data_IF_792397546513
#
_entry.id   IF_792397546513
#
_cell.length_a   1.000
_cell.length_b   1.000
_cell.length_c   1.000
_cell.angle_alpha   90.00
_cell.angle_beta   90.00
_cell.angle_gamma   90.00
#
_symmetry.space_group_name_H-M   'P 1'
#
loop_
_entity.id
_entity.type
_entity.pdbx_description
1 polymer ?
#
# COMPACT_ATOMS: atom_id res chain seq x y z
N UNK A 1 -5.49 -7.48 -5.02
CA UNK A 1 -4.23 -7.78 -4.28
C UNK A 1 -4.26 -8.73 -4.77
N UNK A 2 -2.98 -9.23 -4.85
CA UNK A 2 -2.21 -9.88 -5.30
C UNK A 2 -0.83 -10.08 -4.15
N UNK A 3 -1.29 -11.16 -2.86
CA UNK A 3 -0.37 -10.91 -1.73
C UNK A 3 0.80 -11.84 -1.68
N UNK A 4 1.86 -12.28 -1.11
CA UNK A 4 3.09 -12.96 -1.44
C UNK A 4 4.44 -12.56 -1.40
N UNK A 5 4.66 -11.65 -2.03
CA UNK A 5 5.89 -10.59 -1.63
C UNK A 5 6.24 -10.09 -0.44
N UNK A 6 5.35 -9.40 0.41
CA UNK A 6 4.96 -9.42 1.30
C UNK A 6 4.96 -10.42 2.66
N UNK A 7 5.02 -11.66 2.20
CA UNK A 7 5.32 -12.91 2.75
C UNK A 7 6.79 -13.87 3.33
N UNK A 8 6.87 -14.70 3.76
CA UNK A 8 8.31 -15.55 3.68
C UNK A 8 8.25 -16.24 2.31
N UNK A 9 7.14 -16.33 1.36
CA UNK A 9 7.26 -16.81 0.16
C UNK A 9 7.96 -16.28 -0.67
N UNK A 10 8.07 -14.80 -0.77
CA UNK A 10 8.81 -14.17 -1.94
C UNK A 10 8.58 -14.12 -3.16
N UNK A 11 7.17 -14.19 -3.01
CA UNK A 11 6.23 -14.54 -4.14
C UNK A 11 5.41 -14.33 -4.37
N UNK A 12 4.65 -14.24 -5.63
CA UNK A 12 2.70 -13.94 -5.00
C UNK A 12 1.75 -15.24 -5.24
N UNK A 13 1.29 -15.49 -3.88
CA UNK A 13 0.69 -16.55 -3.51
C UNK A 13 -0.38 -17.39 -4.74
N UNK A 14 -0.28 -18.70 -4.50
CA UNK A 14 -1.03 -19.54 -5.19
C UNK A 14 -0.19 -20.01 -6.31
N UNK A 15 1.13 -19.36 -6.37
CA UNK A 15 1.67 -19.80 -7.74
C UNK A 15 2.06 -21.72 -7.65
N UNK A 16 1.88 -21.87 -6.71
CA UNK A 16 2.13 -23.09 -6.48
C UNK A 16 0.87 -24.39 -6.72
N UNK A 17 -0.28 -23.67 -7.03
CA UNK A 17 -1.49 -24.14 -7.40
C UNK A 17 -1.87 -23.68 -8.90
N UNK A 18 -1.39 -22.95 -9.81
CA UNK A 18 -2.12 -22.80 -10.89
C UNK A 18 -0.65 -22.04 -11.56
N UNK A 19 -0.95 -21.89 -12.94
CA UNK A 19 0.19 -21.28 -14.06
C UNK A 19 0.26 -19.53 -14.05
N UNK A 20 0.98 -18.67 -13.59
CA UNK A 20 1.16 -17.32 -13.86
C UNK A 20 -0.19 -16.96 -15.00
N UNK A 21 0.11 -17.57 -16.42
CA UNK A 21 -0.82 -17.42 -17.35
C UNK A 21 -1.91 -17.26 -17.44
N UNK A 22 -2.21 -18.86 -16.97
CA UNK A 22 -3.72 -19.29 -16.65
C UNK A 22 -4.41 -17.86 -15.57
N UNK A 23 -3.44 -17.49 -14.61
CA UNK A 23 -3.88 -16.89 -13.65
C UNK A 23 -3.94 -15.29 -14.10
N UNK A 24 -3.22 -14.85 -14.34
CA UNK A 24 -3.55 -13.45 -15.32
C UNK A 24 -4.37 -13.18 -16.21
N UNK A 25 -4.34 -14.19 -17.47
CA UNK A 25 -5.53 -14.26 -18.02
C UNK A 25 -6.81 -14.00 -17.64
N UNK A 26 -7.09 -15.36 -16.56
CA UNK A 26 -8.51 -15.46 -15.96
C UNK A 26 -9.02 -14.20 -15.32
N UNK A 27 -8.02 -12.95 -14.72
CA UNK A 27 -7.88 -11.50 -14.56
C UNK A 27 -8.51 -11.04 -15.37
N UNK A 28 -7.90 -10.40 -16.67
CA UNK A 28 -7.66 -9.68 -17.68
C UNK A 28 -9.21 -10.18 -18.47
N UNK A 29 -9.53 -11.14 -18.41
CA UNK A 29 -10.85 -11.51 -19.37
C UNK A 29 -11.90 -11.26 -18.43
N UNK A 30 -11.86 -11.27 -17.01
CA UNK A 30 -12.78 -10.22 -16.28
C UNK A 30 -13.07 -8.67 -15.79
N UNK A 31 -12.31 -8.43 -17.01
CA UNK A 31 -12.37 -6.62 -17.52
C UNK A 31 -11.38 -5.91 -16.46
N UNK A 32 -10.49 -7.16 -14.86
CA UNK A 32 -9.57 -6.37 -14.48
C UNK A 32 -8.60 -6.01 -15.34
N UNK A 33 -7.90 -4.48 -14.81
CA UNK A 33 -6.71 -4.24 -15.67
C UNK A 33 -5.23 -3.73 -14.61
N UNK A 34 -5.96 -3.67 -13.73
CA UNK A 34 -4.96 -3.45 -12.79
C UNK A 34 -4.80 -4.51 -11.24
N UNK A 35 -3.18 -4.40 -11.12
CA UNK A 35 -3.43 -5.68 -10.09
C UNK A 35 -1.97 -4.93 -8.81
N UNK A 36 -2.74 -4.79 -7.73
CA UNK A 36 -1.71 -4.07 -6.00
C UNK A 36 -1.21 -5.05 -5.86
N UNK A 37 0.27 -5.43 -5.55
CA UNK A 37 1.02 -6.53 -5.29
C UNK A 37 1.62 -6.04 -3.57
N UNK A 38 1.40 -6.46 -2.72
CA UNK A 38 1.99 -6.32 -1.43
C UNK A 38 3.17 -7.00 -1.63
N UNK A 39 4.35 -5.74 -1.08
CA UNK A 39 5.53 -5.87 -0.92
C UNK A 39 6.36 -5.76 0.38
N UNK A 40 7.08 -5.88 1.12
CA UNK A 40 7.96 -5.63 1.95
C UNK A 40 9.29 -4.71 1.97
N UNK A 41 9.24 -3.90 2.68
CA UNK A 41 10.72 -3.26 2.27
C UNK A 41 11.79 -4.03 2.43
N UNK A 42 11.94 -4.85 3.28
CA UNK A 42 12.88 -5.83 3.47
C UNK A 42 13.19 -6.40 2.26
N UNK A 43 11.96 -7.12 1.51
CA UNK A 43 12.65 -7.48 0.01
C UNK A 43 13.19 -7.23 -0.79
N UNK A 44 12.49 -5.38 -0.70
CA UNK A 44 13.24 -4.50 -1.86
C UNK A 44 14.38 -4.12 -1.45
N UNK A 45 14.86 -4.33 -0.07
CA UNK A 45 16.62 -3.74 -0.11
C UNK A 45 17.05 -4.68 -0.46
N UNK A 46 16.57 -5.86 -0.46
CA UNK A 46 17.72 -7.28 -0.76
C UNK A 46 17.80 -7.19 -2.03
N UNK A 47 16.78 -6.76 -3.09
CA UNK A 47 16.77 -6.59 -4.71
C UNK A 47 18.11 -5.34 -4.78
N UNK A 48 17.47 -3.94 -4.13
CA UNK A 48 18.81 -3.03 -4.24
C UNK A 48 19.46 -3.03 -4.09
N UNK A 49 19.95 -4.24 -2.77
CA UNK A 49 21.79 -4.44 -2.41
C UNK A 49 22.20 -5.55 -3.16
N UNK A 50 21.16 -6.27 -4.32
CA UNK A 50 21.93 -7.20 -5.45
C UNK A 50 21.98 -8.80 -4.83
N UNK A 51 21.26 -8.47 -3.35
CA UNK A 51 21.32 -10.14 -2.28
C UNK A 51 20.05 -10.34 -2.96
N UNK A 52 18.76 -10.64 -3.68
CA UNK A 52 17.33 -11.17 -3.50
C UNK A 52 17.15 -12.09 -2.97
N UNK A 53 16.04 -11.93 -1.90
CA UNK A 53 15.77 -13.45 -1.24
C UNK A 53 15.30 -14.37 -1.76
N UNK A 54 15.37 -15.83 -1.74
CA UNK A 54 14.78 -16.80 -2.54
C UNK A 54 13.03 -17.20 -2.55
N UNK A 55 13.02 -17.81 -3.18
CA UNK A 55 11.38 -17.74 -3.14
C UNK A 55 10.98 -18.71 -2.95
N UNK A 56 9.80 -18.75 -2.25
CA UNK A 56 9.22 -20.51 -2.09
C UNK A 56 7.84 -20.92 -2.80
N UNK A 57 7.27 -22.05 -3.12
CA UNK A 57 5.93 -22.13 -3.31
C UNK A 57 5.66 -21.16 -4.64
N UNK A 58 6.37 -21.76 -5.82
CA UNK A 58 6.40 -21.36 -6.96
C UNK A 58 6.21 -22.15 -8.00
N UNK A 59 6.17 -23.66 -7.65
CA UNK A 59 5.96 -24.60 -8.52
C UNK A 59 4.98 -25.85 -8.14
N UNK A 60 4.50 -26.58 -8.44
CA UNK A 60 3.43 -27.79 -7.73
C UNK A 60 4.34 -28.19 -7.14
N UNK A 61 3.21 -28.31 -5.81
CA UNK A 61 3.68 -28.95 -4.67
C UNK A 61 4.00 -30.11 -4.58
N UNK A 62 5.12 -30.38 -4.47
CA UNK A 62 6.24 -31.82 -4.37
C UNK A 62 6.35 -32.60 -5.54
N UNK A 63 5.56 -32.15 -6.68
CA UNK A 63 5.79 -33.08 -8.01
C UNK A 63 6.62 -32.62 -8.81
N UNK A 64 8.07 -32.97 -8.96
CA UNK A 64 8.85 -32.21 -9.49
C UNK A 64 8.57 -32.37 -11.44
N UNK A 65 7.65 -33.31 -12.08
CA UNK A 65 7.28 -33.68 -12.84
C UNK A 65 6.02 -32.55 -13.31
N UNK A 66 5.43 -32.19 -12.32
CA UNK A 66 4.63 -30.91 -12.83
C UNK A 66 5.29 -29.64 -12.85
N UNK A 67 5.90 -28.58 -13.80
CA UNK A 67 5.91 -27.55 -13.66
C UNK A 67 4.85 -26.59 -14.02
N UNK A 68 4.39 -26.24 -13.33
CA UNK A 68 3.46 -25.43 -13.32
C UNK A 68 3.69 -23.81 -13.67
N UNK A 69 4.99 -23.46 -13.57
CA UNK A 69 5.41 -21.79 -14.01
C UNK A 69 6.75 -22.16 -14.66
N UNK A 70 6.79 -22.60 -15.88
CA UNK A 70 7.63 -23.32 -16.59
C UNK A 70 9.07 -21.82 -16.79
N UNK A 71 8.70 -20.64 -16.48
CA UNK A 71 9.14 -19.28 -16.72
C UNK A 71 10.03 -18.76 -15.46
N UNK A 72 9.66 -19.75 -14.54
CA UNK A 72 10.16 -19.17 -12.91
C UNK A 72 11.55 -20.08 -12.98
N UNK A 73 12.33 -20.63 -13.65
CA UNK A 73 13.18 -21.07 -14.07
C UNK A 73 14.42 -21.21 -14.58
N UNK A 74 15.87 -21.14 -14.23
CA UNK A 74 16.50 -20.39 -14.82
C UNK A 74 16.80 -21.98 -16.63
N UNK A 75 17.82 -21.65 -17.30
CA UNK A 75 17.89 -22.57 -18.65
C UNK A 75 17.64 -23.81 -18.47
N UNK A 76 18.08 -24.30 -17.37
CA UNK A 76 18.71 -25.92 -16.75
C UNK A 76 17.10 -26.54 -16.48
N UNK A 77 15.85 -25.37 -16.32
CA UNK A 77 14.39 -25.77 -15.90
C UNK A 77 13.82 -26.30 -14.64
N UNK A 78 15.05 -26.43 -13.76
CA UNK A 78 14.97 -27.08 -12.67
C UNK A 78 15.36 -26.03 -11.61
N UNK A 79 16.40 -25.47 -11.73
CA UNK A 79 16.75 -23.74 -10.88
C UNK A 79 15.87 -23.00 -10.77
N UNK A 80 14.99 -22.98 -9.58
CA UNK A 80 13.96 -21.64 -9.65
C UNK A 80 14.68 -20.49 -9.51
N UNK A 81 14.90 -19.19 -10.39
CA UNK A 81 14.90 -17.84 -10.47
C UNK A 81 14.47 -17.23 -8.92
N UNK A 82 15.11 -16.08 -8.44
CA UNK A 82 15.31 -15.57 -7.20
C UNK A 82 13.94 -14.35 -7.51
N UNK A 83 13.59 -13.85 -6.26
CA UNK A 83 12.13 -12.88 -5.99
C UNK A 83 12.49 -12.25 -6.70
N UNK A 84 13.38 -10.88 -7.12
CA UNK A 84 13.96 -10.07 -8.31
C UNK A 84 13.29 -10.81 -9.09
N UNK A 85 13.80 -11.53 -10.12
CA UNK A 85 13.88 -11.83 -11.64
C UNK A 85 11.93 -12.69 -11.44
N UNK A 86 11.56 -13.22 -10.69
CA UNK A 86 10.26 -13.61 -10.01
C UNK A 86 9.12 -12.27 -10.36
N UNK A 87 9.72 -11.77 -10.30
CA UNK A 87 9.04 -9.94 -10.23
C UNK A 87 9.25 -9.69 -11.46
N UNK A 88 10.58 -9.70 -12.03
CA UNK A 88 10.58 -9.19 -13.35
C UNK A 88 9.70 -9.65 -14.56
N UNK A 89 9.83 -11.31 -14.44
CA UNK A 89 9.10 -12.74 -15.29
C UNK A 89 7.16 -12.04 -15.23
N UNK A 90 6.55 -11.51 -14.07
CA UNK A 90 5.84 -11.48 -13.69
C UNK A 90 5.51 -9.54 -14.39
N UNK A 91 6.01 -8.87 -14.84
CA UNK A 91 5.88 -7.09 -15.01
C UNK A 91 5.82 -7.99 -16.28
N UNK A 92 6.57 -8.57 -17.21
CA UNK A 92 6.56 -9.18 -18.23
C UNK A 92 5.18 -9.79 -18.12
N UNK A 93 4.71 -10.42 -17.98
CA UNK A 93 3.46 -11.44 -18.38
C UNK A 93 2.46 -10.46 -18.26
N UNK A 94 2.37 -9.27 -16.78
CA UNK A 94 1.47 -8.30 -17.18
C UNK A 94 1.04 -7.88 -18.36
N UNK A 95 2.11 -6.96 -19.00
CA UNK A 95 2.52 -6.35 -20.19
C UNK A 95 1.71 -7.23 -21.53
N UNK A 96 2.16 -8.42 -21.40
CA UNK A 96 1.41 -9.33 -22.11
C UNK A 96 0.13 -9.66 -22.32
N UNK A 97 -0.38 -9.07 -20.91
CA UNK A 97 -2.14 -9.85 -20.85
C UNK A 97 -2.87 -8.04 -20.65
N UNK A 98 -1.76 -6.93 -21.00
CA UNK A 98 -2.54 -5.54 -20.86
C UNK A 98 -3.04 -4.90 -19.50
N UNK A 99 -2.35 -6.09 -18.59
CA UNK A 99 -2.61 -5.48 -17.05
C UNK A 99 -1.43 -4.58 -16.79
N UNK A 100 -1.79 -4.08 -15.93
CA UNK A 100 -1.07 -2.85 -15.34
C UNK A 100 -1.12 -3.28 -13.60
N UNK A 101 0.37 -2.91 -12.92
CA UNK A 101 0.54 -2.60 -11.59
C UNK A 101 0.62 -1.59 -10.66
N UNK A 102 0.48 -1.73 -9.19
CA UNK A 102 1.28 -0.64 -8.16
C UNK A 102 1.81 -1.86 -7.65
N UNK A 103 2.84 -1.37 -6.83
CA UNK A 103 2.85 -2.16 -5.70
C UNK A 103 2.81 -1.25 -4.61
N UNK A 104 2.59 -1.81 -3.04
CA UNK A 104 2.74 -1.38 -1.92
C UNK A 104 3.39 -1.96 -0.81
N UNK A 105 3.46 -0.72 -0.22
CA UNK A 105 5.09 -1.25 0.96
C UNK A 105 4.30 -1.43 1.94
N UNK A 106 3.85 -2.98 2.41
CA UNK A 106 2.68 -3.45 3.13
C UNK A 106 3.32 -3.35 4.31
N UNK A 107 4.44 -3.85 4.72
CA UNK A 107 5.31 -3.61 6.22
C UNK A 107 7.03 -3.43 5.75
N UNK A 108 7.66 -3.08 6.97
CA UNK A 108 8.94 -3.21 6.90
C UNK A 108 9.72 -4.24 6.68
N UNK A 109 9.30 -5.54 7.43
CA UNK A 109 9.57 -7.07 6.77
C UNK A 109 8.64 -7.87 7.15
N UNK A 110 9.03 -8.73 6.46
CA UNK A 110 8.66 -10.07 5.81
C UNK A 110 8.15 -10.59 7.40
N UNK A 111 7.06 -11.31 7.10
CA UNK A 111 6.43 -12.88 8.13
C UNK A 111 5.99 -13.42 7.82
N UNK A 112 5.31 -14.42 8.78
CA UNK A 112 4.73 -15.28 7.54
C UNK A 112 3.17 -15.05 7.22
N UNK A 113 2.45 -14.04 8.07
CA UNK A 113 0.98 -13.57 8.02
C UNK A 113 0.83 -12.46 7.10
N UNK A 114 1.96 -12.05 6.68
CA UNK A 114 2.50 -10.62 5.65
C UNK A 114 1.42 -9.95 6.92
N UNK A 115 1.57 -9.40 7.92
CA UNK A 115 0.74 -8.83 8.97
C UNK A 115 0.95 -7.00 8.41
N UNK A 116 0.32 -6.50 9.29
CA UNK A 116 0.52 -4.99 8.73
C UNK A 116 1.59 -4.46 10.10
N UNK A 117 2.23 -3.82 9.49
CA UNK A 117 3.26 -2.86 11.06
C UNK A 117 3.02 -0.97 10.65
N UNK A 118 2.61 -0.91 12.02
CA UNK A 118 2.02 0.31 11.72
C UNK A 118 2.88 1.57 11.00
N UNK A 119 4.20 1.21 10.90
CA UNK A 119 5.43 2.58 10.45
C UNK A 119 5.92 1.73 9.30
N UNK A 120 6.49 2.82 8.41
CA UNK A 120 6.86 2.43 7.31
C UNK A 120 8.69 1.82 7.82
N UNK A 121 9.44 1.68 9.13
CA UNK A 121 10.48 1.58 9.44
C UNK A 121 10.24 1.34 10.74
N UNK A 122 11.64 0.70 11.57
CA UNK A 122 11.49 -0.11 12.80
C UNK A 122 11.66 -1.21 12.73
N UNK A 123 11.56 -1.88 11.50
CA UNK A 123 12.02 -3.57 11.64
C UNK A 123 12.86 -3.77 10.59
N UNK A 124 13.66 -5.20 10.56
CA UNK A 124 14.46 -5.42 10.00
C UNK A 124 15.64 -4.34 9.13
N UNK A 125 16.18 -3.57 10.21
CA UNK A 125 17.24 -2.71 9.59
C UNK A 125 16.61 -1.41 8.94
N UNK A 126 15.71 -1.61 8.88
CA UNK A 126 14.75 -0.19 7.77
C UNK A 126 14.69 0.63 8.81
N UNK A 127 15.19 1.87 8.41
CA UNK A 127 14.49 3.12 8.48
C UNK A 127 14.11 4.20 7.09
N UNK A 128 13.32 5.22 7.84
CA UNK A 128 12.45 5.99 6.89
C UNK A 128 13.71 6.60 5.32
N UNK A 129 15.16 6.51 6.13
CA UNK A 129 15.93 7.09 4.72
C UNK A 129 16.26 5.76 3.68
N UNK A 130 16.24 4.41 4.67
CA UNK A 130 16.37 2.96 4.04
C UNK A 130 15.27 2.53 2.62
N UNK A 131 13.91 3.01 3.81
CA UNK A 131 12.53 2.88 2.76
C UNK A 131 12.45 3.87 1.29
N UNK A 132 13.13 5.23 1.87
CA UNK A 132 12.89 6.12 0.70
C UNK A 132 13.65 5.20 -0.52
N UNK A 133 14.81 5.35 0.07
CA UNK A 133 15.98 4.33 -1.25
C UNK A 133 15.25 3.50 -2.05
N UNK A 134 14.92 2.27 -1.53
CA UNK A 134 14.20 1.04 -1.67
C UNK A 134 13.33 1.58 -2.83
N UNK A 135 12.50 2.52 -2.43
CA UNK A 135 11.18 2.88 -3.61
C UNK A 135 12.06 3.67 -4.86
N UNK A 136 13.09 4.37 -4.37
CA UNK A 136 13.35 5.36 -5.44
C UNK A 136 14.29 4.17 -6.24
N UNK A 137 15.07 3.53 -5.93
CA UNK A 137 15.46 2.42 -6.71
C UNK A 137 15.00 1.65 -7.38
N UNK A 138 13.77 1.36 -7.21
CA UNK A 138 12.98 0.64 -7.73
C UNK A 138 11.67 1.29 -8.89
N UNK A 139 11.54 2.57 -8.78
CA UNK A 139 11.45 3.74 -9.28
C UNK A 139 12.09 3.93 -10.52
N UNK A 140 13.69 3.86 -10.51
CA UNK A 140 14.71 4.38 -11.43
C UNK A 140 14.59 2.83 -12.22
N UNK A 141 14.33 1.76 -11.82
CA UNK A 141 14.51 0.38 -12.88
C UNK A 141 13.61 0.21 -13.48
N UNK A 142 12.12 0.83 -13.25
CA UNK A 142 10.53 0.98 -13.57
C UNK A 142 10.55 1.74 -14.97
N UNK A 143 11.27 3.11 -14.48
CA UNK A 143 11.01 4.43 -15.46
C UNK A 143 10.42 4.33 -16.96
N UNK A 144 10.71 3.21 -17.57
CA UNK A 144 10.42 3.50 -18.85
C UNK A 144 10.01 2.34 -19.01
N UNK A 145 9.36 1.42 -18.26
CA UNK A 145 7.93 0.73 -17.99
C UNK A 145 7.14 0.86 -17.38
N UNK A 146 5.85 1.34 -18.42
CA UNK A 146 4.36 1.94 -18.10
C UNK A 146 3.72 0.77 -17.50
N UNK A 147 4.20 -0.60 -17.42
CA UNK A 147 3.33 -1.69 -16.55
C UNK A 147 3.27 -1.58 -14.90
N UNK A 148 4.31 -1.11 -14.43
CA UNK A 148 4.17 -0.55 -13.33
C UNK A 148 4.17 0.74 -12.92
N UNK A 149 2.88 1.29 -12.95
CA UNK A 149 2.46 2.58 -12.67
C UNK A 149 2.76 3.71 -11.85
N UNK A 150 2.46 2.70 -10.33
CA UNK A 150 2.17 3.76 -9.06
C UNK A 150 3.24 2.60 -7.90
N UNK A 151 3.62 3.51 -6.99
CA UNK A 151 3.72 3.34 -6.02
C UNK A 151 2.97 3.59 -4.72
N UNK A 152 2.59 2.73 -4.06
CA UNK A 152 2.01 2.85 -2.48
C UNK A 152 2.62 2.91 -1.80
N UNK A 153 2.72 4.03 -0.82
CA UNK A 153 4.22 3.93 -0.26
C UNK A 153 4.08 3.51 1.13
N UNK A 154 2.87 3.15 1.65
CA UNK A 154 2.92 2.76 2.88
C UNK A 154 1.57 2.08 3.09
N UNK A 155 1.20 0.93 3.28
CA UNK A 155 0.04 -0.05 3.29
C UNK A 155 -0.41 0.31 5.21
N UNK A 156 -1.30 1.13 5.06
CA UNK A 156 -2.18 1.57 6.55
C UNK A 156 -1.41 1.87 7.58
N UNK A 157 -0.67 3.50 6.99
CA UNK A 157 -0.15 3.97 8.36
C UNK A 157 -1.35 4.23 9.74
N UNK A 158 -0.89 3.59 10.92
CA UNK A 158 -2.14 3.54 11.91
C UNK A 158 -0.98 3.51 13.91
N UNK A 159 -1.88 2.93 14.56
CA UNK A 159 -1.30 2.89 15.85
C UNK A 159 -2.01 3.38 16.91
N UNK A 160 -2.31 3.75 17.97
CA UNK A 160 -3.17 4.30 18.51
C UNK A 160 -2.55 5.06 19.50
N UNK A 161 -3.03 6.48 18.95
CA UNK A 161 -2.54 8.02 19.93
C UNK A 161 -1.81 8.35 18.68
N UNK A 162 -1.86 9.81 18.35
CA UNK A 162 -0.89 9.97 17.15
C UNK A 162 0.32 10.54 17.92
N UNK A 163 1.08 10.63 19.45
CA UNK A 163 1.76 11.34 20.00
C UNK A 163 2.79 9.96 20.39
N UNK A 164 2.47 8.61 20.44
CA UNK A 164 3.15 7.63 20.43
C UNK A 164 3.72 6.93 19.77
N UNK A 165 5.39 6.26 19.91
CA UNK A 165 6.55 5.98 19.46
C UNK A 165 6.02 5.41 18.32
N UNK A 166 4.63 4.33 18.68
CA UNK A 166 4.31 3.13 17.80
C UNK A 166 3.39 4.12 16.75
N UNK A 167 3.07 4.55 16.24
CA UNK A 167 1.61 5.68 16.05
C UNK A 167 2.15 6.34 14.38
N UNK A 168 1.43 6.53 13.88
CA UNK A 168 1.44 7.41 12.61
C UNK A 168 0.77 8.43 12.68
N UNK A 169 1.20 9.79 12.71
CA UNK A 169 0.44 10.71 13.12
C UNK A 169 0.27 11.60 11.06
N UNK A 170 -0.69 12.60 11.45
CA UNK A 170 -0.44 13.26 10.38
C UNK A 170 -0.77 14.93 10.84
N UNK A 171 0.43 15.83 10.51
CA UNK A 171 0.64 17.08 11.07
C UNK A 171 1.40 18.08 10.34
N UNK A 172 1.84 19.00 11.26
CA UNK A 172 3.24 19.55 10.56
C UNK A 172 4.34 19.66 10.61
N UNK A 173 4.48 19.18 11.73
CA UNK A 173 5.42 18.58 12.38
C UNK A 173 6.65 17.48 11.12
N UNK A 174 7.62 17.55 11.51
CA UNK A 174 9.01 16.78 10.95
C UNK A 174 9.28 16.04 12.20
N UNK A 175 8.23 15.12 12.46
CA UNK A 175 8.79 14.24 13.26
C UNK A 175 8.80 12.65 12.58
N UNK A 176 9.63 11.89 13.06
CA UNK A 176 9.84 10.24 12.25
C UNK A 176 8.48 9.90 11.87
N UNK A 177 8.30 9.82 12.64
CA UNK A 177 6.37 9.24 12.96
C UNK A 177 5.14 10.05 11.78
N UNK A 178 5.51 11.22 11.46
CA UNK A 178 4.95 12.03 10.81
C UNK A 178 4.44 11.66 9.45
N UNK A 179 3.78 10.74 9.20
CA UNK A 179 3.55 10.30 7.80
C UNK A 179 3.41 11.66 6.69
N UNK A 180 2.63 12.27 6.54
CA UNK A 180 2.52 13.33 6.00
C UNK A 180 3.51 13.81 5.20
N UNK A 181 4.64 14.15 6.50
CA UNK A 181 6.25 14.74 6.33
C UNK A 181 7.26 13.80 5.09
N UNK A 182 6.97 12.18 6.22
CA UNK A 182 7.94 10.77 5.07
C UNK A 182 7.20 10.60 4.14
N UNK A 183 6.11 10.93 3.54
CA UNK A 183 5.15 10.47 2.25
C UNK A 183 5.74 11.31 1.44
N UNK A 184 5.65 12.79 1.80
CA UNK A 184 6.24 13.86 0.98
C UNK A 184 7.91 13.95 0.68
N UNK A 185 8.41 13.48 1.60
CA UNK A 185 9.70 13.60 1.17
C UNK A 185 9.98 12.14 0.33
N UNK A 186 9.51 10.63 0.26
CA UNK A 186 9.30 9.76 -0.36
C UNK A 186 8.69 9.64 -1.79
N UNK A 187 7.82 10.70 -1.71
CA UNK A 187 7.10 11.33 -3.24
C UNK A 187 8.08 12.04 -3.75
N UNK A 188 8.64 13.24 -3.43
CA UNK A 188 9.99 14.15 -4.29
C UNK A 188 10.86 13.48 -4.48
N UNK A 189 11.35 12.68 -3.72
CA UNK A 189 12.22 11.11 -3.96
C UNK A 189 11.94 10.35 -5.31
N UNK A 190 11.56 9.72 -4.99
CA UNK A 190 10.77 9.08 -6.92
C UNK A 190 10.74 9.79 -7.91
N UNK A 191 9.81 11.02 -7.53
CA UNK A 191 9.56 12.07 -8.82
C UNK A 191 10.72 12.75 -9.68
N UNK A 192 11.55 12.98 -8.33
CA UNK A 192 13.20 12.98 -8.90
C UNK A 192 13.22 12.32 -10.16
N UNK A 193 13.27 11.16 -10.20
CA UNK A 193 13.53 9.81 -11.06
C UNK A 193 12.89 8.93 -11.86
N UNK A 194 11.61 9.54 -11.45
CA UNK A 194 10.49 8.94 -12.12
C UNK A 194 9.43 9.84 -12.48
N UNK A 195 9.40 10.77 -12.86
CA UNK A 195 8.43 11.87 -13.16
C UNK A 195 6.87 11.62 -13.76
N UNK A 196 6.86 10.48 -14.18
CA UNK A 196 5.88 10.27 -14.48
C UNK A 196 5.00 9.03 -13.59
N UNK A 197 5.44 8.29 -12.91
CA UNK A 197 4.85 8.01 -11.60
C UNK A 197 3.99 8.64 -10.72
N UNK A 198 2.84 7.74 -10.48
CA UNK A 198 2.14 7.98 -9.51
C UNK A 198 2.20 7.19 -7.90
N UNK A 199 1.95 8.29 -7.52
CA UNK A 199 2.15 8.42 -5.85
C UNK A 199 1.04 8.31 -5.21
N UNK A 200 0.68 6.80 -4.68
CA UNK A 200 -0.28 6.71 -3.81
C UNK A 200 -0.54 7.24 -2.37
N UNK A 201 -1.14 7.60 -1.61
CA UNK A 201 -0.85 8.11 -0.44
C UNK A 201 -2.07 7.54 0.34
N UNK A 202 -1.99 6.49 1.67
CA UNK A 202 -2.71 6.45 2.33
C UNK A 202 -3.18 7.21 3.59
N UNK A 203 -4.25 7.04 4.47
CA UNK A 203 -4.32 7.81 5.34
C UNK A 203 -4.08 7.03 6.84
N UNK A 204 -3.74 7.85 7.73
CA UNK A 204 -3.22 7.22 8.99
C UNK A 204 -4.51 6.43 9.76
N UNK A 205 -4.73 6.07 10.95
CA UNK A 205 -5.87 5.45 11.92
C UNK A 205 -6.51 6.51 12.53
N UNK A 206 -5.87 7.72 13.49
CA UNK A 206 -6.52 8.68 14.42
C UNK A 206 -5.42 9.68 13.98
N UNK A 207 -6.61 10.98 14.27
CA UNK A 207 -6.51 11.92 14.22
C UNK A 207 -6.04 12.85 15.60
N UNK A 208 -5.69 13.83 15.90
CA UNK A 208 -5.74 14.56 17.42
C UNK A 208 -7.35 15.53 17.45
N UNK A 209 -7.79 15.64 18.34
CA UNK A 209 -9.20 16.34 18.48
C UNK A 209 -8.22 17.65 18.56
N UNK A 210 -8.83 18.82 17.87
CA UNK A 210 -8.41 20.21 18.28
C UNK A 210 -9.04 20.55 19.28
N UNK A 211 -8.15 20.99 20.00
CA UNK A 211 -9.14 22.27 21.56
C UNK A 211 -10.94 22.50 21.55
N UNK A 212 -10.95 23.15 19.92
CA UNK A 212 -12.20 23.54 19.46
C UNK A 212 -13.18 22.50 18.84
N UNK A 213 -12.37 21.20 18.78
CA UNK A 213 -13.22 20.36 18.09
C UNK A 213 -14.67 19.47 18.97
N UNK A 214 -15.51 20.75 19.31
CA UNK A 214 -16.46 19.68 19.17
C UNK A 214 -16.87 18.40 19.09
N UNK A 215 -18.27 17.89 19.10
CA UNK A 215 -18.74 16.33 18.17
C UNK A 215 -18.92 16.67 17.18
N UNK A 216 -17.33 16.83 16.24
CA UNK A 216 -17.39 17.44 15.08
C UNK A 216 -17.65 16.26 13.88
N UNK A 217 -17.72 15.28 14.60
CA UNK A 217 -18.54 14.04 13.35
C UNK A 217 -19.23 13.56 13.43
N UNK A 218 -20.28 13.99 14.59
CA UNK A 218 -21.78 13.24 14.56
C UNK A 218 -21.23 11.70 15.15
N UNK A 219 -20.10 11.22 15.88
CA UNK A 219 -19.54 10.12 15.97
C UNK A 219 -20.32 9.61 17.25
N UNK A 220 -20.51 8.42 16.98
CA UNK A 220 -21.32 7.82 18.26
C UNK A 220 -20.63 8.32 19.66
N UNK A 221 -21.33 8.00 20.78
CA UNK A 221 -20.82 8.52 22.11
C UNK A 221 -19.76 7.48 22.27
N UNK A 222 -19.28 6.42 22.19
CA UNK A 222 -18.50 5.42 22.89
C UNK A 222 -17.02 6.71 22.29
N UNK A 223 -16.83 7.33 21.14
CA UNK A 223 -15.46 8.08 20.67
C UNK A 223 -15.69 9.71 21.27
N UNK A 224 -16.88 10.02 22.11
CA UNK A 224 -16.92 11.40 22.48
C UNK A 224 -15.73 12.12 23.66
N UNK A 225 -15.37 10.94 24.32
CA UNK A 225 -14.28 10.62 25.63
C UNK A 225 -12.76 10.75 25.21
N UNK A 226 -12.65 10.33 23.95
CA UNK A 226 -11.37 10.14 23.21
C UNK A 226 -10.92 11.21 22.63
N UNK A 227 -9.57 11.46 23.22
CA UNK A 227 -9.00 12.89 22.43
C UNK A 227 -8.63 12.56 20.91
N UNK A 228 -9.06 11.69 20.48
CA UNK A 228 -8.72 11.46 18.98
C UNK A 228 -9.79 10.81 18.41
N UNK A 229 -9.85 11.46 17.03
CA UNK A 229 -10.77 10.60 16.12
C UNK A 229 -10.26 9.42 15.40
N UNK A 230 -11.20 8.60 15.01
CA UNK A 230 -10.85 7.31 14.62
C UNK A 230 -10.99 7.21 12.79
N UNK A 231 -10.34 6.34 12.17
CA UNK A 231 -11.08 6.00 10.93
C UNK A 231 -10.71 4.46 11.01
N UNK A 232 -11.00 3.55 9.57
CA UNK A 232 -10.48 2.53 9.36
C UNK A 232 -8.38 2.75 9.01
N UNK A 233 -8.15 2.12 9.56
CA UNK A 233 -6.34 1.82 9.01
C UNK A 233 -6.27 2.34 7.65
N UNK A 234 -5.60 3.43 7.48
CA UNK A 234 -4.81 3.99 5.84
C UNK A 234 -6.41 4.70 5.42
N UNK A 235 -7.85 5.35 6.41
CA UNK A 235 -8.51 6.25 5.94
C UNK A 235 -8.72 6.85 6.39
N UNK A 236 -8.16 7.66 7.25
CA UNK A 236 -8.17 8.79 8.03
C UNK A 236 -7.34 9.62 7.35
N UNK A 237 -7.65 10.84 5.98
CA UNK A 237 -7.33 12.05 5.47
C UNK A 237 -7.85 13.34 6.40
N UNK A 238 -8.09 13.36 7.42
CA UNK A 238 -8.42 14.78 8.51
C UNK A 238 -6.97 15.61 8.20
N UNK A 239 -5.85 15.46 8.56
CA UNK A 239 -4.88 16.16 8.53
C UNK A 239 -4.62 16.66 7.23
N UNK A 240 -5.12 15.77 5.78
CA UNK A 240 -5.01 16.47 4.74
C UNK A 240 -5.09 17.68 4.43
N UNK A 241 -6.49 17.89 5.36
CA UNK A 241 -7.16 19.93 4.79
C UNK A 241 -6.03 20.45 4.91
N UNK A 242 -5.06 20.62 6.07
CA UNK A 242 -4.14 21.56 7.15
C UNK A 242 -3.13 21.17 6.54
N UNK A 243 -2.32 20.12 6.47
CA UNK A 243 -1.38 19.54 6.12
C UNK A 243 -1.68 18.40 4.32
N UNK A 244 -1.76 19.35 3.18
CA UNK A 244 -2.23 18.18 2.33
C UNK A 244 -0.20 17.62 1.82
N UNK A 245 -0.27 16.60 1.11
CA UNK A 245 0.98 16.37 0.21
C UNK A 245 1.33 17.16 -0.79
N UNK A 246 2.41 18.00 -0.53
CA UNK A 246 2.65 18.74 -1.32
C UNK A 246 4.73 18.84 -1.76
N UNK A 247 4.44 17.77 -2.56
CA UNK A 247 5.56 17.88 -3.64
C UNK A 247 6.44 18.78 -4.08
N UNK A 248 7.78 18.95 -4.45
CA UNK A 248 8.28 19.67 -4.82
C UNK A 248 7.79 19.92 -6.38
N UNK A 249 7.59 18.76 -7.13
CA UNK A 249 7.33 18.55 -8.45
C UNK A 249 5.85 18.86 -8.97
N UNK A 250 4.91 19.18 -7.49
CA UNK A 250 3.55 19.92 -7.89
C UNK A 250 2.69 18.45 -7.07
N UNK A 251 1.56 18.53 -7.83
CA UNK A 251 0.78 17.61 -7.01
C UNK A 251 -0.01 16.46 -8.18
N UNK A 252 0.45 16.70 -9.55
CA UNK A 252 -0.25 16.09 -10.49
C UNK A 252 -0.18 14.48 -10.59
N UNK A 253 0.88 14.26 -9.58
CA UNK A 253 0.75 12.49 -9.77
C UNK A 253 0.53 12.15 -8.39
N UNK A 254 -0.26 12.95 -7.59
CA UNK A 254 -0.42 12.44 -6.24
C UNK A 254 -1.95 11.88 -6.30
N UNK A 255 -1.89 10.46 -6.26
CA UNK A 255 -3.62 10.19 -5.94
C UNK A 255 -3.53 9.96 -4.06
N UNK A 256 -4.45 9.91 -3.60
CA UNK A 256 -4.60 9.51 -2.46
C UNK A 256 -5.82 8.32 -2.51
N UNK A 257 -5.22 7.45 -1.24
CA UNK A 257 -5.90 5.68 -1.06
C UNK A 257 -6.52 5.24 -0.09
N UNK A 258 -7.69 5.53 0.25
CA UNK A 258 -8.30 5.40 1.59
C UNK A 258 -8.70 3.44 1.20
N UNK A 259 -7.89 3.16 2.49
CA UNK A 259 -8.91 1.76 2.78
C UNK A 259 -10.33 2.35 3.64
N UNK A 260 -11.59 1.30 3.03
CA UNK A 260 -12.49 1.69 3.72
C UNK A 260 -13.43 0.12 3.80
N UNK A 261 -13.78 -0.43 4.88
CA UNK A 261 -14.41 -1.56 5.08
C UNK A 261 -16.14 -1.88 5.33
N UNK A 262 -16.88 -2.78 5.10
CA UNK A 262 -17.92 -2.83 5.54
C UNK A 262 -17.65 -3.73 7.22
N UNK A 263 -19.35 -3.45 7.80
CA UNK A 263 -19.08 -4.20 9.32
C UNK A 263 -18.75 -5.26 9.54
N UNK A 264 -18.62 -6.42 8.09
CA UNK A 264 -18.27 -7.51 8.18
C UNK A 264 -16.90 -7.63 8.27
N UNK A 265 -16.02 -6.84 8.46
CA UNK A 265 -14.59 -6.66 8.75
C UNK A 265 -14.44 -6.17 10.22
N UNK A 266 -14.68 -5.17 10.32
CA UNK A 266 -15.07 -4.69 12.20
C UNK A 266 -16.22 -4.09 11.70
N UNK A 267 -16.88 -4.06 13.54
CA UNK A 267 -17.95 -3.34 14.27
C UNK A 267 -17.13 -1.73 13.99
N UNK A 268 -17.43 -1.04 13.28
CA UNK A 268 -16.97 0.81 13.87
C UNK A 268 -18.24 1.21 14.27
N UNK A 269 -17.74 2.38 15.31
CA UNK A 269 -19.02 2.93 15.73
C UNK A 269 -20.05 3.35 14.87
N UNK A 270 -19.78 4.25 13.50
CA UNK A 270 -20.43 4.70 12.47
C UNK A 270 -21.91 3.13 11.79
N UNK A 271 -21.57 2.29 11.93
CA UNK A 271 -22.53 1.13 12.46
C UNK A 271 -23.06 1.01 13.39
N UNK A 272 -23.01 1.46 14.40
CA UNK A 272 -24.32 1.40 15.26
C UNK A 272 -25.40 1.90 15.02
N UNK A 273 -26.01 1.88 14.51
CA UNK A 273 -27.28 2.33 14.43
C UNK A 273 -27.26 2.07 12.71
N UNK A 274 -28.79 1.50 11.99
CA UNK A 274 -28.91 1.97 11.01
C UNK A 274 -28.06 2.89 10.11
N UNK A 275 -27.70 2.58 8.76
CA UNK A 275 -26.68 2.60 7.88
C UNK A 275 -27.18 2.59 6.60
N UNK A 276 -26.90 4.07 5.79
CA UNK A 276 -27.69 3.83 4.65
C UNK A 276 -25.77 4.78 3.67
N UNK A 277 -25.68 4.98 2.54
CA UNK A 277 -25.12 5.24 1.62
C UNK A 277 -25.00 6.77 2.40
N UNK A 278 -26.20 7.51 2.39
CA UNK A 278 -26.16 8.72 2.76
C UNK A 278 -25.59 9.18 4.15
N UNK A 279 -26.31 8.27 4.96
CA UNK A 279 -25.83 8.37 6.64
C UNK A 279 -23.92 8.28 6.71
N UNK A 280 -23.47 7.61 5.57
CA UNK A 280 -22.29 6.95 5.71
C UNK A 280 -21.66 8.13 5.66
N UNK A 281 -21.83 8.85 3.92
CA UNK A 281 -21.08 10.24 3.54
C UNK A 281 -21.33 11.06 4.73
N UNK A 282 -22.47 11.19 5.26
CA UNK A 282 -22.79 12.59 6.22
C UNK A 282 -21.95 12.40 7.98
N UNK A 283 -21.77 10.93 8.05
CA UNK A 283 -21.80 10.92 9.16
C UNK A 283 -20.26 10.62 9.75
N UNK A 284 -19.19 9.78 8.39
CA UNK A 284 -17.97 9.32 8.27
C UNK A 284 -17.50 9.53 6.79
N UNK A 285 -17.77 9.08 5.99
CA UNK A 285 -16.63 9.56 4.39
C UNK A 285 -16.24 10.75 4.15
N UNK A 286 -17.38 11.61 3.86
CA UNK A 286 -17.09 13.11 3.88
C UNK A 286 -15.94 13.72 5.00
N UNK A 287 -16.30 13.73 6.08
CA UNK A 287 -15.11 14.08 6.71
C UNK A 287 -13.63 13.32 6.74
N UNK A 288 -13.73 11.87 6.29
CA UNK A 288 -12.38 11.06 6.56
C UNK A 288 -11.90 11.04 5.10
N UNK A 289 -12.08 11.04 3.64
CA UNK A 289 -11.54 10.62 3.06
C UNK A 289 -12.77 11.58 1.62
N UNK A 290 -13.80 11.20 1.92
CA UNK A 290 -14.72 11.66 0.26
C UNK A 290 -14.73 13.17 -0.27
N UNK A 291 -14.27 13.90 0.63
CA UNK A 291 -14.45 15.82 0.26
C UNK A 291 -12.99 15.85 -0.61
N UNK A 292 -11.90 14.58 -0.68
CA UNK A 292 -11.17 14.84 -1.51
C UNK A 292 -11.38 14.97 -2.99
N UNK A 293 -12.60 14.15 -2.99
CA UNK A 293 -12.51 14.07 -4.95
C UNK A 293 -13.83 14.97 -4.14
N UNK A 294 -14.74 14.96 -3.69
CA UNK A 294 -15.74 15.98 -3.79
C UNK A 294 -15.42 17.63 -4.07
N UNK A 295 -14.63 17.48 -3.22
CA UNK A 295 -13.92 19.41 -3.81
C UNK A 295 -12.85 19.46 -4.89
N UNK A 296 -12.49 18.20 -5.56
CA UNK A 296 -12.07 18.34 -6.39
C UNK A 296 -10.25 18.86 -5.90
N UNK A 297 -9.90 18.29 -4.68
CA UNK A 297 -8.38 18.45 -4.63
C UNK A 297 -7.54 17.60 -5.04
N UNK A 298 -7.42 15.88 -5.08
CA UNK A 298 -7.26 14.98 -5.83
C UNK A 298 -7.93 14.00 -6.34
N UNK A 299 -7.32 13.32 -7.56
CA UNK A 299 -8.06 11.85 -7.79
C UNK A 299 -7.93 10.84 -6.33
N UNK A 300 -8.62 10.40 -6.11
CA UNK A 300 -8.85 9.00 -5.28
C UNK A 300 -8.95 7.28 -5.83
N UNK A 301 -8.39 6.76 -5.08
CA UNK A 301 -8.42 4.99 -5.56
C UNK A 301 -8.98 4.40 -4.17
N UNK A 302 -9.40 3.53 -4.04
CA UNK A 302 -9.97 2.83 -2.72
C UNK A 302 -9.16 1.86 -2.89
N UNK A 303 -8.01 2.04 -2.02
CA UNK A 303 -7.05 0.61 -2.31
C UNK A 303 -7.40 -0.36 -1.92
N UNK A 304 -8.35 -0.70 -0.66
CA UNK A 304 -9.01 -2.15 -0.25
C UNK A 304 -9.93 -2.06 0.49
N UNK A 305 -11.44 -2.52 -0.04
CA UNK A 305 -12.58 -2.79 0.64
C UNK A 305 -13.19 -3.50 0.45
#
# INVERSE_FOLDING_TARGET
>A
NWFGFNCIQNAPHYLWKGDVDFLLKAVADRGINTIRFPISSELLVSWMEGKPLPVSSVAANGDPSRKINPDFTEDDGVTLLNSMQIFDVIMDKLKKYGLKAFIDIHSPHVDNSGHVYPLWYGKAGVTTEVWIKSLVWLAEKYKDDDTLLAYDLKNEPHGKGPGGDMSAKWDGSTDENNWAYAATRCADAILDVNPNALILIEGVEQSLKGTDAGDYWGMPDRLTNSPYYGAWWGGNFRGAREFPIKPKHGTSQIVYSPHDYGPSVYQQTWFDKDFTEKTLLDDYWYDTWAYINAEDIAPELIGEW
#
